data_IF_101603521227
#
_entry.id   IF_101603521227
#
_cell.length_a   1.000
_cell.length_b   1.000
_cell.length_c   1.000
_cell.angle_alpha   90.00
_cell.angle_beta   90.00
_cell.angle_gamma   90.00
#
_symmetry.space_group_name_H-M   'P 1'
#
loop_
_entity.id
_entity.type
_entity.pdbx_description
1 polymer ?
#
# COMPACT_ATOMS: atom_id res chain seq x y z
N UNK A 1 -6.50 17.26 -9.50
CA UNK A 1 -5.38 17.62 -8.63
C UNK A 1 -4.85 16.63 -8.21
N UNK A 2 -3.49 16.76 -8.22
CA UNK A 2 -2.50 15.63 -7.43
C UNK A 2 -2.37 16.21 -6.60
N UNK A 3 -2.37 15.15 -5.62
CA UNK A 3 -2.38 15.06 -3.81
C UNK A 3 -0.85 15.01 -4.13
N UNK A 4 -0.46 16.03 -4.27
CA UNK A 4 1.12 15.75 -3.20
C UNK A 4 1.04 16.17 -2.09
N UNK A 5 0.56 14.65 -1.25
CA UNK A 5 0.88 14.66 0.23
C UNK A 5 1.82 14.03 0.68
N UNK A 6 2.79 15.32 0.94
CA UNK A 6 3.80 15.07 1.98
C UNK A 6 3.01 14.83 2.99
N UNK A 7 3.42 13.56 3.71
CA UNK A 7 2.97 12.59 4.65
C UNK A 7 4.05 12.51 5.88
N UNK A 8 3.76 13.71 6.41
CA UNK A 8 4.66 13.78 7.39
C UNK A 8 4.32 13.28 8.61
N UNK A 9 5.13 12.46 9.16
CA UNK A 9 6.07 11.03 8.57
C UNK A 9 5.20 9.90 9.08
N UNK A 10 4.50 9.35 8.34
CA UNK A 10 4.29 7.55 8.21
C UNK A 10 5.09 6.87 8.91
N UNK A 11 4.52 6.25 9.83
CA UNK A 11 5.80 4.98 10.09
C UNK A 11 5.21 3.99 9.96
N UNK A 12 5.37 3.08 9.14
CA UNK A 12 5.14 1.88 8.71
C UNK A 12 6.00 0.44 10.53
N UNK A 13 4.89 0.23 11.15
CA UNK A 13 5.67 -0.32 12.21
C UNK A 13 6.33 -1.55 11.90
N UNK A 14 7.40 -1.81 11.60
CA UNK A 14 8.17 -2.81 11.13
C UNK A 14 8.11 -3.86 12.30
N UNK A 15 8.01 -3.15 13.65
CA UNK A 15 8.02 -4.06 15.17
C UNK A 15 6.56 -5.32 14.81
N UNK A 16 5.48 -4.72 14.28
CA UNK A 16 4.30 -5.42 14.29
C UNK A 16 4.11 -5.86 12.76
N UNK A 17 5.37 -6.24 12.16
CA UNK A 17 5.37 -6.96 10.65
C UNK A 17 4.09 -8.17 10.81
N UNK A 18 3.11 -8.12 10.11
CA UNK A 18 2.24 -9.69 10.30
C UNK A 18 2.59 -10.48 9.07
N UNK A 19 3.20 -10.16 8.42
CA UNK A 19 3.65 -10.89 7.42
C UNK A 19 4.52 -9.63 6.11
N UNK A 20 5.56 -11.17 5.66
CA UNK A 20 6.46 -10.24 4.87
C UNK A 20 6.32 -11.46 3.66
N UNK A 21 6.10 -10.45 2.25
CA UNK A 21 5.92 -11.90 1.09
C UNK A 21 7.30 -11.28 -0.13
N UNK A 22 8.22 -12.20 -0.85
CA UNK A 22 9.01 -11.88 -1.71
C UNK A 22 8.03 -12.12 -3.08
N UNK A 23 7.87 -11.25 -3.79
CA UNK A 23 6.97 -11.04 -5.34
C UNK A 23 8.35 -11.36 -5.88
N UNK A 24 9.38 -12.65 -6.35
CA UNK A 24 9.86 -12.58 -7.52
C UNK A 24 9.49 -12.71 -8.67
N UNK A 25 8.37 -12.52 -9.33
CA UNK A 25 7.86 -11.99 -10.40
C UNK A 25 7.77 -10.73 -10.83
N UNK A 26 7.45 -9.82 -9.79
CA UNK A 26 7.63 -8.42 -10.17
C UNK A 26 8.86 -7.50 -9.81
N UNK A 27 9.56 -8.28 -8.46
CA UNK A 27 10.96 -7.73 -7.98
C UNK A 27 10.65 -7.38 -6.47
N UNK A 28 8.95 -7.07 -5.59
CA UNK A 28 9.44 -6.34 -4.48
C UNK A 28 9.17 -7.10 -3.33
N UNK A 29 9.36 -6.77 -2.42
CA UNK A 29 8.76 -7.23 -1.45
C UNK A 29 7.63 -6.30 -0.44
N UNK A 30 6.37 -7.32 0.01
CA UNK A 30 5.46 -6.77 0.02
C UNK A 30 5.52 -6.97 1.43
N UNK A 31 5.32 -6.14 2.90
CA UNK A 31 4.86 -6.04 3.92
C UNK A 31 3.86 -5.81 4.74
N UNK A 32 3.03 -6.54 4.66
CA UNK A 32 1.51 -6.44 5.33
C UNK A 32 1.46 -6.26 7.53
N UNK A 33 1.13 -4.89 7.83
CA UNK A 33 1.64 -4.94 8.94
C UNK A 33 0.65 -3.46 9.60
N UNK A 34 1.04 -2.65 10.51
CA UNK A 34 0.45 -2.04 11.16
C UNK A 34 0.90 -0.44 10.79
N UNK A 35 -0.15 0.25 11.21
CA UNK A 35 0.58 1.87 10.48
C UNK A 35 0.60 2.87 11.71
N UNK A 36 1.57 3.51 12.18
CA UNK A 36 1.51 4.66 13.33
C UNK A 36 1.69 5.79 12.90
N UNK A 37 1.53 7.49 13.46
CA UNK A 37 2.25 8.74 13.13
C UNK A 37 1.17 9.37 11.88
N UNK A 38 -0.09 8.91 11.68
CA UNK A 38 -1.06 9.42 10.61
C UNK A 38 -1.67 10.58 11.34
N UNK A 39 -1.35 11.86 10.61
CA UNK A 39 -1.85 13.33 10.72
C UNK A 39 -2.93 12.61 11.28
N UNK A 40 -3.53 13.92 12.10
CA UNK A 40 -4.78 13.76 12.43
C UNK A 40 -6.29 14.10 10.80
N UNK A 41 -5.59 14.49 10.36
CA UNK A 41 -6.52 14.98 9.45
C UNK A 41 -6.39 13.40 8.05
N UNK A 42 -5.84 12.04 8.34
CA UNK A 42 -6.06 11.52 7.91
C UNK A 42 -6.36 9.61 9.26
N UNK A 43 -6.76 10.46 9.80
CA UNK A 43 -6.21 9.16 11.10
C UNK A 43 -7.84 8.25 10.99
N UNK A 44 -8.84 9.29 11.14
CA UNK A 44 -10.00 9.27 11.30
C UNK A 44 -10.66 8.13 9.59
N UNK A 45 -10.16 8.03 8.84
CA UNK A 45 -9.85 7.46 7.59
C UNK A 45 -9.54 6.05 7.95
N UNK A 46 -8.14 5.74 8.76
CA UNK A 46 -7.30 4.98 8.62
C UNK A 46 -7.52 3.64 10.00
N UNK A 47 -8.50 4.53 10.80
CA UNK A 47 -8.82 3.83 12.15
C UNK A 47 -10.14 2.96 11.86
N UNK A 48 -11.02 3.68 10.45
CA UNK A 48 -12.23 2.59 10.05
C UNK A 48 -11.34 1.56 9.22
N UNK A 49 -9.94 1.01 9.04
CA UNK A 49 -9.83 0.32 8.61
C UNK A 49 -8.33 -0.87 9.54
N UNK A 50 -8.60 -0.42 10.72
CA UNK A 50 -7.61 -1.34 11.70
C UNK A 50 -6.27 -0.92 11.86
N UNK A 51 -5.82 0.27 11.13
CA UNK A 51 -4.92 0.84 10.56
C UNK A 51 -3.55 -0.12 10.31
N UNK A 52 -4.37 -0.96 9.61
CA UNK A 52 -3.32 -2.05 8.66
C UNK A 52 -3.25 -1.48 7.48
N UNK A 53 -2.15 -1.80 6.57
CA UNK A 53 -0.88 -1.07 5.70
C UNK A 53 -0.51 -2.48 4.98
N UNK A 54 0.04 -1.83 3.74
CA UNK A 54 1.03 -2.81 2.86
C UNK A 54 2.08 -1.62 2.73
N UNK A 55 3.18 -2.41 2.87
CA UNK A 55 4.85 -1.52 2.54
C UNK A 55 4.80 -2.03 1.09
N UNK A 56 5.60 -1.37 0.40
CA UNK A 56 6.39 -1.61 -0.96
C UNK A 56 7.47 -2.04 -0.84
N UNK A 57 8.52 -2.66 -0.84
CA UNK A 57 9.97 -2.81 -1.56
C UNK A 57 10.11 -2.95 -2.49
N UNK A 58 11.08 -1.86 -3.49
CA UNK A 58 11.84 -2.14 -4.58
C UNK A 58 12.84 -3.69 -4.51
N UNK A 59 12.98 -4.59 -4.77
CA UNK A 59 14.01 -5.64 -4.70
C UNK A 59 14.25 -5.96 -5.95
N UNK A 60 14.20 -5.47 -7.06
CA UNK A 60 14.68 -6.07 -8.40
C UNK A 60 13.73 -5.06 -9.27
N UNK A 61 12.94 -5.10 -9.15
CA UNK A 61 11.84 -3.34 -10.64
C UNK A 61 12.49 -2.21 -10.57
N UNK A 62 13.94 -1.65 -9.48
CA UNK A 62 13.89 -0.72 -9.59
C UNK A 62 13.19 0.84 -9.23
N UNK A 63 13.71 1.43 -8.37
CA UNK A 63 12.97 2.29 -7.78
C UNK A 63 11.96 3.43 -8.66
N UNK A 64 12.68 3.91 -9.69
CA UNK A 64 11.89 4.32 -10.59
C UNK A 64 10.36 3.69 -11.63
N UNK A 65 10.71 2.49 -11.50
CA UNK A 65 9.21 1.83 -12.20
C UNK A 65 8.30 1.48 -11.38
N UNK A 66 9.11 1.20 -9.47
CA UNK A 66 7.86 1.34 -8.60
C UNK A 66 6.73 2.50 -8.84
N UNK A 67 8.08 3.60 -8.98
CA UNK A 67 7.49 5.12 -8.24
C UNK A 67 6.41 5.37 -9.25
N UNK A 68 6.58 5.14 -10.70
CA UNK A 68 5.44 5.40 -11.88
C UNK A 68 4.24 4.64 -11.65
N UNK A 69 4.79 3.30 -11.21
CA UNK A 69 3.33 2.11 -10.96
C UNK A 69 2.40 2.78 -9.64
N UNK A 70 2.95 3.02 -8.74
CA UNK A 70 2.38 3.34 -7.35
C UNK A 70 1.61 5.12 -7.93
N UNK A 71 2.48 5.62 -8.60
CA UNK A 71 1.46 6.92 -9.44
C UNK A 71 0.85 6.41 -9.88
N UNK A 72 0.61 5.92 -10.86
CA UNK A 72 -0.52 5.08 -12.15
C UNK A 72 -1.96 4.59 -11.14
N UNK A 73 -1.44 3.80 -10.48
CA UNK A 73 -2.02 3.35 -8.98
C UNK A 73 -2.82 4.29 -8.08
N UNK A 74 -2.32 5.15 -7.92
CA UNK A 74 -3.14 6.47 -7.15
C UNK A 74 -3.93 7.43 -8.14
N UNK A 75 -3.53 7.32 -9.63
CA UNK A 75 -4.46 7.98 -10.46
C UNK A 75 -5.83 7.28 -10.88
N UNK A 76 -5.39 6.12 -10.74
CA UNK A 76 -6.52 5.46 -10.91
C UNK A 76 -7.48 5.26 -9.59
N UNK A 77 -7.10 5.33 -8.58
CA UNK A 77 -7.81 5.50 -7.66
C UNK A 77 -8.02 7.12 -6.93
N UNK A 78 -7.93 7.91 -7.65
CA UNK A 78 -8.55 9.11 -7.69
C UNK A 78 -9.79 9.64 -8.17
N UNK A 79 -9.82 8.39 -9.31
CA UNK A 79 -11.00 8.07 -10.44
C UNK A 79 -12.20 7.32 -9.44
N UNK A 80 -11.80 6.51 -8.34
CA UNK A 80 -12.69 5.52 -7.81
C UNK A 80 -12.99 6.32 -6.89
N UNK A 81 -14.02 6.24 -6.04
CA UNK A 81 -14.49 6.90 -4.65
C UNK A 81 -14.37 5.74 -3.71
N UNK A 82 -12.48 6.39 -2.92
CA UNK A 82 -12.28 4.82 -2.35
C UNK A 82 -11.42 5.11 -1.47
N UNK A 83 -11.65 4.93 -0.31
CA UNK A 83 -10.95 5.31 0.89
C UNK A 83 -9.19 4.87 0.62
N UNK A 84 -8.61 4.93 -0.09
CA UNK A 84 -7.29 4.25 -0.15
C UNK A 84 -6.30 5.52 0.10
N UNK A 85 -5.32 5.44 0.65
CA UNK A 85 -4.30 6.11 0.95
C UNK A 85 -2.95 5.89 0.22
N UNK A 86 -2.56 6.41 -0.62
CA UNK A 86 -1.36 5.42 -1.64
C UNK A 86 -0.27 7.11 -1.64
N UNK A 87 0.88 6.54 -0.69
CA UNK A 87 1.84 7.72 -0.65
C UNK A 87 3.42 6.62 -0.49
N UNK A 88 4.48 7.56 -0.75
CA UNK A 88 5.90 7.41 -0.88
C UNK A 88 6.55 7.82 0.72
N UNK A 89 7.32 6.84 1.96
CA UNK A 89 8.17 7.72 2.61
C UNK A 89 8.82 8.50 2.52
N UNK A 90 8.69 9.55 3.53
CA UNK A 90 9.46 10.64 3.41
C UNK A 90 10.42 10.82 4.78
N UNK A 91 10.69 9.64 5.09
CA UNK A 91 12.23 9.22 6.08
C UNK A 91 13.34 9.00 4.83
N UNK A 92 14.40 9.89 5.57
CA UNK A 92 15.78 9.53 4.89
C UNK A 92 16.37 8.50 4.39
N UNK A 93 16.40 7.62 3.43
CA UNK A 93 16.73 6.17 2.56
C UNK A 93 15.68 5.41 3.05
N UNK A 94 14.43 5.98 3.23
CA UNK A 94 13.15 4.77 3.13
C UNK A 94 12.82 5.12 1.83
N UNK A 95 13.04 3.99 0.76
CA UNK A 95 12.31 4.15 -0.42
C UNK A 95 10.93 3.53 -0.61
N UNK A 96 10.02 3.12 0.35
CA UNK A 96 9.31 2.46 0.29
C UNK A 96 7.94 3.03 -0.12
N UNK A 97 7.10 2.72 -0.63
CA UNK A 97 5.65 2.87 -0.94
C UNK A 97 4.48 2.31 -0.37
N UNK A 98 3.62 2.89 0.54
CA UNK A 98 2.61 2.75 1.61
C UNK A 98 1.22 2.63 0.94
N UNK A 99 0.39 1.51 1.17
CA UNK A 99 -0.99 1.45 0.73
C UNK A 99 -1.84 1.45 1.76
N UNK A 100 -3.09 2.15 2.31
CA UNK A 100 -3.29 2.56 3.58
C UNK A 100 -5.16 2.68 2.97
N UNK A 101 -5.94 1.75 4.16
CA UNK A 101 -7.24 2.02 3.47
C UNK A 101 -7.33 0.32 3.41
N UNK A 102 -8.97 0.57 2.43
CA UNK A 102 -9.80 -0.45 2.01
C UNK A 102 -8.65 -1.67 0.96
N UNK A 103 -7.92 -2.23 1.92
CA UNK A 103 -7.16 -3.14 0.62
C UNK A 103 -8.16 -5.05 0.63
N UNK A 104 -8.84 -4.84 1.22
CA UNK A 104 -9.63 -5.89 0.24
C UNK A 104 -10.45 -5.47 -0.74
N UNK A 105 -10.97 -4.02 -0.48
CA UNK A 105 -11.65 -3.42 -1.73
C UNK A 105 -10.58 -3.73 -3.09
N UNK A 106 -9.36 -2.80 -2.93
CA UNK A 106 -8.36 -2.40 -4.13
C UNK A 106 -7.77 -4.22 -4.28
N UNK A 107 -8.07 -5.59 -3.21
CA UNK A 107 -7.62 -6.63 -3.88
C UNK A 107 -8.85 -7.26 -4.62
N UNK A 108 -9.74 -7.13 -4.01
CA UNK A 108 -11.19 -7.26 -5.78
C UNK A 108 -11.25 -6.48 -6.83
N UNK A 109 -10.94 -5.12 -6.20
CA UNK A 109 -10.99 -4.39 -8.07
C UNK A 109 -9.78 -4.32 -8.82
N UNK A 110 -8.53 -4.97 -8.45
CA UNK A 110 -7.42 -5.63 -9.22
C UNK A 110 -7.81 -6.96 -9.53
N UNK A 111 -8.46 -7.76 -9.61
CA UNK A 111 -8.91 -9.28 -9.46
C UNK A 111 -9.85 -8.82 -10.70
N UNK A 112 -10.62 -7.99 -10.65
CA UNK A 112 -11.61 -7.17 -11.68
C UNK A 112 -11.24 -6.86 -13.13
N UNK A 113 -9.57 -6.62 -13.33
CA UNK A 113 -8.79 -6.00 -13.83
C UNK A 113 -9.75 -4.41 -14.09
N UNK A 114 -9.91 -3.83 -12.93
CA UNK A 114 -10.31 -2.24 -12.64
C UNK A 114 -9.00 -1.08 -12.65
N UNK A 115 -8.32 -1.75 -11.94
CA UNK A 115 -6.92 -1.10 -11.04
C UNK A 115 -5.73 -2.03 -11.32
N UNK A 116 -4.50 -1.66 -11.56
CA UNK A 116 -3.55 -2.41 -11.69
C UNK A 116 -2.31 -1.95 -10.69
N UNK A 117 -2.69 -2.92 -9.46
CA UNK A 117 -1.37 -3.34 -8.85
C UNK A 117 0.13 -3.40 -8.85
N UNK A 118 1.03 -2.95 -8.29
CA UNK A 118 2.53 -3.12 -9.21
C UNK A 118 3.31 -4.89 -8.60
N UNK A 119 2.52 -5.38 -7.61
CA UNK A 119 3.47 -6.58 -7.66
C UNK A 119 1.71 -7.38 -8.31
N UNK A 120 2.20 -9.09 -8.55
CA UNK A 120 1.81 -9.84 -9.12
C UNK A 120 0.13 -10.80 -8.66
N UNK A 121 -0.06 -10.71 -9.73
CA UNK A 121 -1.73 -11.13 -9.04
C UNK A 121 -2.07 -12.32 -8.31
N UNK A 122 -1.10 -13.20 -8.62
CA UNK A 122 -1.19 -14.58 -7.81
C UNK A 122 -1.33 -14.77 -6.47
N UNK A 123 -1.07 -13.46 -5.82
CA UNK A 123 -0.72 -13.23 -4.44
C UNK A 123 -1.94 -12.46 -3.96
N UNK A 124 -2.97 -11.96 -4.95
CA UNK A 124 -4.09 -11.56 -4.23
C UNK A 124 -4.96 -12.07 -3.08
N UNK A 125 -4.95 -13.52 -3.38
CA UNK A 125 -5.71 -14.75 -2.85
C UNK A 125 -4.82 -14.63 -1.06
N UNK A 126 -3.62 -14.38 -1.39
CA UNK A 126 -2.92 -14.63 -0.01
C UNK A 126 -2.88 -13.68 0.70
N UNK A 127 -3.40 -12.60 -0.07
CA UNK A 127 -3.15 -11.19 0.87
C UNK A 127 -4.85 -10.97 1.38
N UNK A 128 -5.63 -11.66 0.31
CA UNK A 128 -7.03 -10.95 1.29
C UNK A 128 -7.21 -11.80 2.09
N UNK A 129 -6.93 -13.26 2.25
CA UNK A 129 -6.83 -14.09 3.80
C UNK A 129 -6.28 -13.83 4.84
N UNK A 130 -4.85 -13.46 4.47
CA UNK A 130 -4.53 -12.91 5.30
C UNK A 130 -5.23 -11.26 6.34
N UNK A 131 -5.03 -10.25 4.81
CA UNK A 131 -6.16 -8.97 5.71
C UNK A 131 -7.28 -9.36 6.72
N UNK A 132 -8.26 -10.31 5.94
CA UNK A 132 -9.38 -10.91 6.81
C UNK A 132 -9.06 -11.98 8.37
N UNK A 133 -7.95 -11.81 8.35
CA UNK A 133 -7.49 -12.26 9.57
C UNK A 133 -6.96 -12.04 10.53
N UNK A 134 -6.51 -10.30 10.21
CA UNK A 134 -6.11 -9.59 11.26
C UNK A 134 -7.18 -8.26 11.42
N UNK A 135 -8.64 -7.96 10.83
CA UNK A 135 -9.84 -7.93 11.05
C UNK A 135 -10.79 -8.41 12.15
#
# INVERSE_FOLDING_TARGET
MALDTLITPLNFNDAIIGKSINDKKSGLDIIVGYISGMPPDLAEMVEQFDSIGLALMNRGIGQHELDQACQKLAEQYQNEISSLLITKSDLPFDARWYLIGDLLQMLELAQKDIISLPFSDFLYDELSDFLRTYR
#
